data_IF_844560699713
#
_entry.id   IF_844560699713
#
_cell.length_a   1.000
_cell.length_b   1.000
_cell.length_c   1.000
_cell.angle_alpha   90.00
_cell.angle_beta   90.00
_cell.angle_gamma   90.00
#
_symmetry.space_group_name_H-M   'P 1'
#
loop_
_entity.id
_entity.type
_entity.pdbx_description
1 polymer ?
#
# COMPACT_ATOMS: atom_id res chain seq x y z
N UNK A 1 24.16 -1.56 0.06
CA UNK A 1 23.70 -0.21 0.64
C UNK A 1 22.31 0.12 1.17
N UNK A 2 22.52 -0.09 2.07
CA UNK A 2 21.37 0.35 3.25
C UNK A 2 20.57 1.76 3.08
N UNK A 3 18.92 1.36 2.87
CA UNK A 3 18.37 2.48 2.54
C UNK A 3 17.16 1.91 3.10
N UNK A 4 16.54 3.09 4.10
CA UNK A 4 15.82 3.08 4.81
C UNK A 4 14.28 3.82 4.17
N UNK A 5 12.69 2.89 4.29
CA UNK A 5 11.83 3.48 3.66
C UNK A 5 11.05 3.93 4.96
N UNK A 6 10.15 4.70 4.87
CA UNK A 6 8.89 5.20 5.47
C UNK A 6 7.80 5.64 5.18
N UNK A 7 6.96 4.58 5.26
CA UNK A 7 5.35 4.40 4.74
C UNK A 7 4.65 5.12 5.88
N UNK A 8 2.95 5.90 5.07
CA UNK A 8 2.36 6.48 6.05
C UNK A 8 1.30 6.79 5.27
N UNK A 9 0.98 6.51 3.99
CA UNK A 9 0.36 6.60 3.09
C UNK A 9 -1.40 6.67 4.02
N UNK A 10 -1.69 5.69 4.15
CA UNK A 10 -2.74 5.56 4.85
C UNK A 10 -3.23 5.73 6.64
N UNK A 11 -3.22 4.27 7.25
CA UNK A 11 -3.69 4.32 8.67
C UNK A 11 -2.69 3.81 9.43
N UNK A 12 -1.58 2.63 8.85
CA UNK A 12 -0.08 2.49 9.12
C UNK A 12 0.78 3.02 8.97
N UNK A 13 1.97 3.50 10.01
CA UNK A 13 2.86 4.17 10.09
C UNK A 13 4.20 3.06 10.22
N UNK A 14 5.03 2.63 8.89
CA UNK A 14 5.66 2.13 8.59
C UNK A 14 7.27 2.32 8.68
N UNK A 15 8.29 1.84 9.04
CA UNK A 15 9.40 1.53 8.98
C UNK A 15 10.39 0.06 7.95
N UNK A 16 10.78 0.63 6.98
CA UNK A 16 11.48 -1.12 6.35
C UNK A 16 12.71 -0.54 6.26
N UNK A 17 13.76 -1.21 6.69
CA UNK A 17 15.13 -1.14 6.17
C UNK A 17 15.42 -2.11 5.71
N UNK A 18 16.33 -2.14 4.69
CA UNK A 18 16.63 -3.04 3.55
C UNK A 18 18.37 -3.23 3.44
N UNK A 19 19.33 -3.63 3.11
CA UNK A 19 20.43 -4.01 2.48
C UNK A 19 20.30 -4.68 0.76
N UNK A 20 20.58 -3.62 0.27
CA UNK A 20 20.75 -3.72 -1.16
C UNK A 20 21.80 -4.21 -1.69
N UNK A 21 21.90 -5.09 -2.15
CA UNK A 21 23.21 -5.76 -2.57
C UNK A 21 23.60 -5.31 -4.61
N UNK A 22 24.15 -5.26 -5.13
CA UNK A 22 25.53 -5.00 -6.16
C UNK A 22 24.38 -5.32 -7.45
N UNK A 23 24.52 -6.97 -7.24
CA UNK A 23 23.48 -7.95 -7.88
C UNK A 23 22.10 -7.56 -8.30
N UNK A 24 21.64 -6.41 -7.20
CA UNK A 24 20.14 -6.32 -7.53
C UNK A 24 18.92 -6.89 -6.47
N UNK A 25 19.35 -8.15 -5.68
CA UNK A 25 19.04 -8.79 -4.59
C UNK A 25 18.85 -7.59 -3.08
N UNK A 26 17.89 -7.98 -2.59
CA UNK A 26 18.00 -7.55 -0.59
C UNK A 26 17.55 -8.26 0.45
N UNK A 27 18.11 -7.67 1.30
CA UNK A 27 18.00 -8.34 2.78
C UNK A 27 16.74 -7.36 3.46
N UNK A 28 16.19 -7.98 4.01
CA UNK A 28 15.28 -7.29 5.18
C UNK A 28 16.21 -6.88 6.34
N UNK A 29 16.24 -6.13 6.99
CA UNK A 29 17.30 -5.51 8.42
C UNK A 29 16.28 -5.47 9.06
N UNK A 30 15.13 -4.72 8.81
CA UNK A 30 14.17 -4.05 9.91
C UNK A 30 12.07 -4.30 8.52
N UNK A 31 11.37 -4.57 9.46
CA UNK A 31 10.15 -4.39 9.12
C UNK A 31 9.12 -3.84 10.31
N UNK A 32 9.01 -3.00 10.70
CA UNK A 32 8.26 -2.26 11.76
C UNK A 32 7.14 -1.57 11.41
N UNK A 33 5.82 -1.83 11.57
CA UNK A 33 4.72 -1.32 11.15
C UNK A 33 4.13 -0.68 12.65
N UNK A 34 3.63 -0.13 12.92
CA UNK A 34 2.34 0.47 14.16
C UNK A 34 1.06 0.85 13.18
N UNK A 35 -0.18 0.18 13.60
CA UNK A 35 -0.99 0.44 13.09
C UNK A 35 -2.25 0.88 13.95
N UNK A 36 -2.91 2.39 13.18
CA UNK A 36 -3.66 3.40 13.86
C UNK A 36 -5.55 2.70 13.48
N UNK A 37 -5.44 1.15 13.17
CA UNK A 37 -6.68 0.41 12.42
C UNK A 37 -7.69 0.65 13.60
N UNK A 38 -7.34 0.30 14.37
CA UNK A 38 -8.62 0.40 16.01
C UNK A 38 -9.31 1.61 16.25
N UNK A 39 -8.79 3.03 15.98
CA UNK A 39 -8.43 4.21 16.12
C UNK A 39 -9.80 4.51 15.37
N UNK A 40 -9.48 3.96 13.91
CA UNK A 40 -10.60 4.39 12.81
C UNK A 40 -11.66 3.34 12.48
N UNK A 41 -11.89 2.14 13.55
CA UNK A 41 -13.13 1.34 13.18
C UNK A 41 -14.25 1.35 13.77
N UNK A 42 -14.36 2.37 14.95
CA UNK A 42 -15.63 3.07 15.16
C UNK A 42 -16.30 3.90 14.26
N UNK A 43 -15.38 4.44 13.37
CA UNK A 43 -16.30 5.38 12.59
C UNK A 43 -16.17 4.20 11.48
N UNK A 44 -16.38 3.44 11.18
CA UNK A 44 -16.24 2.15 9.74
C UNK A 44 -15.31 2.80 8.41
N UNK A 45 -14.28 3.36 8.81
CA UNK A 45 -13.36 3.73 7.70
C UNK A 45 -11.97 4.83 8.14
N UNK A 46 -10.80 5.11 7.43
CA UNK A 46 -10.02 5.57 7.70
C UNK A 46 -10.26 7.54 7.70
N UNK A 47 -9.90 7.73 8.85
CA UNK A 47 -10.34 9.31 9.06
C UNK A 47 -9.10 10.06 9.00
N UNK A 48 -8.97 10.66 8.03
CA UNK A 48 -7.43 11.53 7.47
C UNK A 48 -6.71 12.35 8.82
N UNK A 49 -7.44 12.59 9.52
CA UNK A 49 -7.08 13.76 10.87
C UNK A 49 -6.50 12.87 11.48
N UNK A 50 -7.31 11.77 11.97
CA UNK A 50 -6.69 10.50 12.87
C UNK A 50 -5.48 9.95 12.84
N UNK A 51 -5.26 9.97 11.42
CA UNK A 51 -4.13 8.72 10.65
C UNK A 51 -3.04 10.11 10.94
N UNK A 52 -3.36 11.29 10.46
CA UNK A 52 -2.16 12.13 10.11
C UNK A 52 -1.61 12.28 11.91
N UNK A 53 -2.37 12.36 13.01
CA UNK A 53 -2.14 12.32 14.15
C UNK A 53 -1.56 11.09 14.71
N UNK A 54 -1.98 10.11 14.48
CA UNK A 54 -1.44 8.44 14.95
C UNK A 54 0.37 8.31 14.09
N UNK A 55 0.19 8.95 13.03
CA UNK A 55 1.71 8.75 12.23
C UNK A 55 2.52 9.67 13.14
N UNK A 56 2.39 10.95 13.45
CA UNK A 56 3.23 12.08 14.29
C UNK A 56 3.98 11.33 15.61
N UNK A 57 2.52 10.91 16.40
CA UNK A 57 2.74 10.08 17.56
C UNK A 57 3.79 8.79 17.50
N UNK A 58 3.29 7.71 16.34
CA UNK A 58 3.95 6.57 16.18
C UNK A 58 5.36 6.47 15.49
N UNK A 59 5.90 7.45 14.54
CA UNK A 59 7.02 8.06 14.19
C UNK A 59 8.37 7.65 14.41
N UNK A 60 8.62 8.81 16.10
CA UNK A 60 9.79 8.13 16.49
C UNK A 60 10.15 6.67 17.03
N UNK A 61 8.83 6.05 17.77
CA UNK A 61 9.26 4.49 18.34
C UNK A 61 9.11 3.64 17.13
N UNK A 62 8.73 3.88 16.07
CA UNK A 62 9.00 2.85 15.21
C UNK A 62 9.91 2.91 14.46
N UNK A 63 10.66 3.74 14.59
CA UNK A 63 11.87 4.48 13.52
C UNK A 63 13.16 4.23 14.95
N UNK A 64 12.84 3.87 15.84
CA UNK A 64 13.70 3.84 16.88
C UNK A 64 13.59 2.41 16.93
N UNK A 65 12.67 1.47 16.79
CA UNK A 65 12.97 0.11 16.69
C UNK A 65 13.39 -0.60 15.70
N UNK A 66 13.18 0.42 14.25
CA UNK A 66 13.44 -0.41 13.09
C UNK A 66 15.05 -0.38 13.05
N UNK A 67 15.70 1.07 13.72
CA UNK A 67 17.39 1.30 13.67
C UNK A 67 17.52 0.36 14.69
N UNK A 68 17.26 -0.16 15.83
CA UNK A 68 17.65 -1.28 16.80
C UNK A 68 17.58 -2.68 16.08
N UNK A 69 16.86 -2.93 15.65
CA UNK A 69 16.44 -4.23 15.00
C UNK A 69 17.31 -4.55 13.80
N UNK A 70 18.17 -3.29 13.12
CA UNK A 70 18.67 -3.73 11.80
C UNK A 70 20.25 -3.45 12.30
N UNK A 71 20.08 -2.91 13.86
CA UNK A 71 21.65 -3.06 14.69
C UNK A 71 22.49 -1.77 13.75
N UNK A 72 21.70 -0.66 12.92
CA UNK A 72 22.43 0.35 12.27
C UNK A 72 22.26 1.43 13.30
N UNK A 73 23.23 2.75 12.87
CA UNK A 73 23.08 4.01 13.39
C UNK A 73 22.54 4.95 12.60
N UNK A 74 22.97 4.87 11.35
CA UNK A 74 22.23 5.96 9.94
C UNK A 74 22.15 4.82 8.86
N UNK A 75 21.15 4.99 7.85
CA UNK A 75 21.01 4.53 6.48
C UNK A 75 22.35 4.88 5.42
N UNK A 76 22.42 4.52 4.32
CA UNK A 76 23.29 5.17 3.27
C UNK A 76 21.95 6.30 2.69
N UNK A 77 20.56 6.23 2.86
CA UNK A 77 19.59 6.68 1.94
C UNK A 77 18.18 6.21 2.73
N UNK A 78 17.86 7.25 2.49
CA UNK A 78 16.60 7.50 3.06
C UNK A 78 15.61 7.74 2.21
N UNK A 79 14.11 6.88 1.90
CA UNK A 79 12.92 6.99 1.02
C UNK A 79 11.72 7.60 1.65
N UNK A 80 10.71 8.03 1.23
CA UNK A 80 9.38 7.60 1.78
C UNK A 80 8.11 7.86 0.53
N UNK A 81 7.30 7.16 0.90
CA UNK A 81 6.33 7.27 0.26
C UNK A 81 5.40 8.87 0.39
N UNK A 82 5.50 9.14 -1.24
CA UNK A 82 4.72 10.91 -1.06
C UNK A 82 3.26 10.95 -2.35
N UNK A 83 3.32 9.37 -2.72
CA UNK A 83 1.99 9.31 -3.13
C UNK A 83 1.36 8.63 -4.00
N UNK A 84 0.32 7.87 -4.11
CA UNK A 84 -0.68 8.46 -3.42
C UNK A 84 -1.06 8.29 -2.59
N UNK A 85 -2.01 9.15 -1.62
CA UNK A 85 -2.33 8.43 0.16
C UNK A 85 -3.11 9.84 0.07
N UNK A 86 -3.24 9.61 1.67
CA UNK A 86 -3.98 10.71 1.89
C UNK A 86 -2.88 12.06 2.16
N UNK A 87 -3.54 13.35 2.08
CA UNK A 87 -2.38 14.47 1.77
C UNK A 87 -1.96 14.83 3.43
N UNK A 88 -2.31 14.59 4.31
CA UNK A 88 -2.46 14.86 5.76
C UNK A 88 -1.10 13.68 6.08
N UNK A 89 -1.65 12.27 5.76
CA UNK A 89 -0.78 11.34 6.70
C UNK A 89 0.79 11.45 5.70
N UNK A 90 0.73 11.68 4.55
CA UNK A 90 2.01 11.56 3.93
C UNK A 90 2.65 12.36 4.40
N UNK A 91 2.14 13.90 4.17
CA UNK A 91 3.32 14.62 5.04
C UNK A 91 4.29 14.51 5.74
N UNK A 92 3.35 14.04 6.97
CA UNK A 92 3.91 13.30 8.22
C UNK A 92 5.19 12.43 7.71
N UNK A 93 4.95 11.32 6.95
CA UNK A 93 6.13 10.41 6.76
C UNK A 93 7.37 11.26 5.56
N UNK A 94 7.02 12.03 5.15
CA UNK A 94 8.22 12.43 3.98
C UNK A 94 8.49 13.74 4.97
N UNK A 95 7.76 14.70 5.72
CA UNK A 95 8.71 15.49 6.32
C UNK A 95 10.13 14.78 7.60
N UNK A 96 9.15 14.14 7.95
CA UNK A 96 10.00 13.01 9.31
C UNK A 96 11.30 12.26 8.34
N UNK A 97 11.14 11.70 6.62
CA UNK A 97 12.36 11.29 5.88
C UNK A 97 13.41 12.54 5.70
N UNK A 98 12.84 13.30 5.12
CA UNK A 98 13.43 14.23 4.93
C UNK A 98 14.40 15.15 5.99
N UNK A 99 13.61 15.14 7.57
CA UNK A 99 14.14 15.82 8.27
C UNK A 99 15.46 14.45 9.04
N UNK A 100 15.32 13.39 9.29
CA UNK A 100 15.98 12.31 9.35
C UNK A 100 17.46 12.44 7.60
N UNK A 101 16.96 12.35 6.63
CA UNK A 101 18.05 12.88 5.69
C UNK A 101 19.02 13.46 5.90
N UNK A 102 17.96 14.83 6.22
CA UNK A 102 19.23 16.33 6.45
C UNK A 102 20.37 15.98 7.61
N UNK A 103 19.36 15.53 9.06
CA UNK A 103 20.56 15.33 10.00
C UNK A 103 21.55 14.05 9.88
N UNK A 104 21.43 13.32 9.06
CA UNK A 104 22.41 11.66 8.63
C UNK A 104 23.35 12.20 7.59
N UNK A 105 22.95 13.38 7.15
CA UNK A 105 23.62 14.03 5.39
C UNK A 105 23.65 13.19 4.60
N UNK A 106 22.38 11.88 3.88
CA UNK A 106 22.28 10.97 3.55
C UNK A 106 21.06 11.87 2.05
N UNK A 107 21.36 11.02 0.70
CA UNK A 107 20.32 11.66 0.05
C UNK A 107 18.59 10.79 0.71
N UNK A 108 17.71 11.76 -0.12
CA UNK A 108 16.27 11.64 0.30
C UNK A 108 15.86 11.29 -1.47
N UNK A 109 14.93 10.26 -1.64
CA UNK A 109 14.34 9.29 -2.31
C UNK A 109 12.69 9.82 -2.22
N UNK A 110 12.08 10.28 -2.91
CA UNK A 110 10.29 9.99 -2.95
C UNK A 110 9.89 9.18 -3.77
N UNK A 111 9.25 8.32 -3.37
CA UNK A 111 8.69 6.54 -3.77
C UNK A 111 6.95 6.92 -3.95
N UNK A 112 6.48 6.26 -5.43
CA UNK A 112 5.30 6.01 -5.47
C UNK A 112 4.51 4.73 -4.34
N UNK A 113 3.63 5.12 -3.72
CA UNK A 113 2.49 4.32 -3.12
C UNK A 113 2.67 2.89 -3.46
N UNK A 114 1.95 3.25 -4.87
CA UNK A 114 1.64 1.76 -5.76
C UNK A 114 2.83 0.85 -6.46
N UNK A 115 3.97 1.61 -6.64
CA UNK A 115 5.22 1.36 -6.67
C UNK A 115 5.59 0.39 -5.88
N UNK A 116 5.52 0.87 -4.28
CA UNK A 116 6.12 0.15 -3.37
C UNK A 116 5.55 -1.05 -3.28
N UNK A 117 3.80 -1.03 -3.40
CA UNK A 117 3.43 -2.62 -3.67
C UNK A 117 3.94 -3.43 -4.58
N UNK A 118 4.06 -2.87 -5.83
CA UNK A 118 4.95 -3.38 -6.74
C UNK A 118 6.40 -4.27 -6.59
N UNK A 119 6.95 -3.09 -5.76
CA UNK A 119 8.53 -3.88 -5.53
C UNK A 119 8.33 -5.26 -4.56
N UNK A 120 7.64 -5.01 -3.66
CA UNK A 120 7.52 -6.51 -2.69
C UNK A 120 7.40 -7.61 -4.03
N UNK A 121 7.09 -7.94 -5.13
CA UNK A 121 7.44 -8.92 -5.50
C UNK A 121 8.70 -9.63 -6.08
N UNK A 122 9.77 -8.44 -6.20
CA UNK A 122 10.99 -8.49 -5.98
C UNK A 122 11.82 -8.81 -4.66
N UNK A 123 11.33 -9.12 -3.54
CA UNK A 123 12.07 -9.80 -2.61
C UNK A 123 12.01 -11.32 -2.39
N UNK A 124 11.64 -11.98 -3.59
CA UNK A 124 11.96 -13.10 -3.35
C UNK A 124 13.79 -13.85 -4.03
N UNK A 125 14.15 -12.40 -4.50
CA UNK A 125 15.26 -12.42 -5.20
C UNK A 125 15.38 -12.73 -6.75
N UNK A 126 14.19 -12.62 -7.59
CA UNK A 126 14.15 -12.16 -8.75
C UNK A 126 13.88 -10.68 -9.50
N UNK A 127 14.12 -10.37 -9.89
CA UNK A 127 13.90 -9.18 -11.17
C UNK A 127 12.49 -9.11 -10.93
N UNK A 128 11.45 -8.83 -10.76
CA UNK A 128 10.56 -8.87 -11.86
C UNK A 128 10.55 -8.80 -12.72
N UNK A 129 9.81 -9.37 -13.94
CA UNK A 129 9.78 -9.04 -15.11
C UNK A 129 9.10 -8.27 -15.75
N UNK A 130 9.02 -7.88 -17.03
CA UNK A 130 7.62 -7.11 -17.61
C UNK A 130 6.44 -7.78 -17.36
N UNK A 131 5.44 -6.99 -16.90
CA UNK A 131 4.54 -7.75 -16.09
C UNK A 131 3.46 -6.73 -16.68
N UNK A 132 2.21 -7.24 -16.25
CA UNK A 132 0.81 -6.78 -15.16
C UNK A 132 0.43 -6.41 -14.34
N UNK A 133 0.60 -5.67 -13.49
CA UNK A 133 0.22 -6.03 -12.06
C UNK A 133 -1.41 -5.40 -11.61
N UNK A 134 -2.20 -6.48 -11.23
CA UNK A 134 -3.91 -6.19 -10.59
C UNK A 134 -3.57 -5.60 -9.33
N UNK A 135 -3.25 -4.29 -8.75
CA UNK A 135 -3.58 -4.15 -7.25
C UNK A 135 -4.99 -3.94 -6.94
N UNK A 136 -5.49 -4.67 -6.10
CA UNK A 136 -6.38 -4.63 -5.05
C UNK A 136 -6.59 -4.66 -3.71
N UNK A 137 -6.93 -3.42 -3.50
CA UNK A 137 -6.80 -2.54 -2.14
C UNK A 137 -8.37 -2.02 -1.30
N UNK A 138 -8.52 -1.44 -0.30
CA UNK A 138 -9.13 -0.54 0.30
C UNK A 138 -9.47 1.10 -0.79
N UNK A 139 -8.32 1.35 -1.41
CA UNK A 139 -7.95 2.63 -1.69
C UNK A 139 -8.49 2.53 -3.21
N UNK A 140 -7.69 1.86 -4.02
CA UNK A 140 -7.46 1.21 -5.16
C UNK A 140 -7.51 0.13 -6.02
N UNK A 141 -8.46 -0.42 -6.94
CA UNK A 141 -8.49 -1.00 -7.83
C UNK A 141 -8.10 -1.07 -9.60
N UNK A 142 -6.45 -1.43 -9.43
CA UNK A 142 -6.18 -0.66 -10.75
C UNK A 142 -4.90 -1.80 -11.42
N UNK A 143 -5.14 -2.13 -12.82
CA UNK A 143 -4.36 -2.52 -13.73
C UNK A 143 -3.05 -1.79 -14.10
N UNK A 144 -1.79 -2.52 -13.49
CA UNK A 144 -0.47 -1.18 -13.86
C UNK A 144 0.64 -2.03 -14.96
N UNK A 145 0.68 -1.25 -15.67
CA UNK A 145 1.57 -2.16 -16.68
C UNK A 145 3.19 -1.75 -16.53
N UNK A 146 3.95 -3.12 -15.84
CA UNK A 146 5.09 -2.67 -14.96
C UNK A 146 6.50 -3.23 -16.09
N UNK A 147 6.97 -2.03 -16.26
CA UNK A 147 8.57 -2.45 -17.16
C UNK A 147 9.15 -2.74 -16.55
N UNK A 148 9.67 -1.90 -15.46
CA UNK A 148 10.65 -2.90 -14.35
C UNK A 148 10.11 -1.93 -13.16
N UNK A 149 10.70 -2.85 -12.02
CA UNK A 149 10.36 -1.80 -10.51
C UNK A 149 11.30 -0.55 -10.64
N UNK A 150 11.08 0.58 -10.15
CA UNK A 150 11.46 1.53 -10.32
C UNK A 150 11.20 2.28 -11.01
N UNK A 151 10.83 2.44 -12.45
CA UNK A 151 10.49 2.94 -13.74
C UNK A 151 8.98 3.53 -13.51
N UNK A 152 8.54 4.19 -14.04
CA UNK A 152 7.11 4.64 -13.78
C UNK A 152 6.28 3.56 -14.68
N UNK A 153 4.89 3.48 -14.01
CA UNK A 153 4.07 2.35 -14.36
C UNK A 153 2.83 2.94 -15.41
N UNK A 154 2.50 2.47 -16.34
CA UNK A 154 1.34 2.73 -17.05
C UNK A 154 0.11 2.46 -16.51
N UNK A 155 -0.38 3.11 -16.21
CA UNK A 155 -2.23 2.36 -16.01
C UNK A 155 -2.70 2.52 -17.05
N UNK A 156 -3.00 1.21 -16.99
CA UNK A 156 -4.22 0.25 -17.90
C UNK A 156 -5.70 0.55 -17.53
N UNK A 157 -6.04 0.18 -16.91
CA UNK A 157 -7.58 0.44 -16.15
C UNK A 157 -7.54 0.57 -15.17
N UNK A 158 -8.49 0.92 -14.39
CA UNK A 158 -8.96 1.75 -12.91
C UNK A 158 -10.15 1.60 -12.20
N UNK A 159 -10.89 0.97 -11.27
CA UNK A 159 -11.97 1.53 -10.93
C UNK A 159 -12.62 2.91 -11.30
N UNK A 160 -13.55 2.92 -11.38
CA UNK A 160 -14.67 4.32 -11.69
C UNK A 160 -15.06 4.97 -10.86
N UNK A 161 -15.77 3.88 -9.39
CA UNK A 161 -16.64 4.08 -8.65
C UNK A 161 -15.54 3.44 -6.80
N UNK A 162 -16.25 2.53 -6.62
CA UNK A 162 -14.85 2.07 -4.85
C UNK A 162 -14.32 1.05 -5.75
N UNK A 163 -13.29 1.01 -4.79
CA UNK A 163 -12.29 0.30 -4.96
C UNK A 163 -12.95 -0.75 -4.06
N UNK A 164 -12.36 -2.46 -4.83
CA UNK A 164 -12.68 -3.51 -4.59
C UNK A 164 -12.92 -4.04 -2.81
N UNK A 165 -11.88 -3.42 -2.20
CA UNK A 165 -11.47 -3.36 -0.68
C UNK A 165 -12.79 -2.67 0.40
N UNK A 166 -13.08 -0.86 -0.42
CA UNK A 166 -13.98 -0.19 -0.03
C UNK A 166 -15.20 -0.96 -0.41
N UNK A 167 -15.45 -1.46 -1.12
CA UNK A 167 -17.14 -2.20 -1.97
C UNK A 167 -17.16 -3.00 -0.63
N UNK A 168 -16.29 -4.30 -0.14
CA UNK A 168 -16.09 -5.21 1.04
C UNK A 168 -16.84 -4.79 2.00
N UNK A 169 -15.88 -3.69 2.62
CA UNK A 169 -16.63 -2.47 3.79
C UNK A 169 -17.83 -2.09 3.84
N UNK A 170 -18.60 -1.66 2.48
CA UNK A 170 -19.35 -1.27 2.28
C UNK A 170 -20.52 -2.48 2.51
N UNK A 171 -20.40 -3.51 2.03
CA UNK A 171 -21.35 -4.19 2.20
C UNK A 171 -21.43 -4.98 3.67
N UNK A 172 -20.01 -5.31 4.25
CA UNK A 172 -20.38 -5.63 5.61
C UNK A 172 -20.81 -4.58 6.42
N UNK A 173 -20.74 -3.54 6.19
CA UNK A 173 -21.45 -2.71 7.15
C UNK A 173 -22.67 -2.88 6.82
N UNK A 174 -23.39 -2.93 5.81
CA UNK A 174 -24.86 -3.03 5.33
C UNK A 174 -25.53 -4.47 6.20
N UNK A 175 -24.65 -5.28 6.04
CA UNK A 175 -24.89 -6.88 6.87
C UNK A 175 -24.47 -6.54 7.96
N UNK A 176 -24.27 -5.20 8.74
CA UNK A 176 -24.23 -5.38 10.66
C UNK A 176 -22.58 -6.30 10.99
N UNK A 177 -21.71 -6.65 9.87
CA UNK A 177 -20.60 -7.27 10.25
C UNK A 177 -19.56 -6.03 10.58
N UNK A 178 -18.67 -6.91 11.26
CA UNK A 178 -17.06 -5.48 11.72
C UNK A 178 -16.13 -5.57 10.71
N UNK A 179 -15.19 -4.72 11.27
CA UNK A 179 -14.46 -3.94 10.42
C UNK A 179 -12.96 -4.23 10.64
N UNK A 180 -12.03 -4.31 9.48
CA UNK A 180 -12.12 -4.49 8.04
C UNK A 180 -13.19 -5.02 7.53
N UNK A 181 -13.91 -5.02 6.31
CA UNK A 181 -14.87 -5.59 6.13
C UNK A 181 -14.74 -6.91 4.84
N UNK A 182 -13.28 -6.61 4.01
CA UNK A 182 -13.17 -8.32 3.76
C UNK A 182 -12.75 -9.22 3.64
N UNK A 183 -12.01 -9.19 5.20
CA UNK A 183 -11.38 -10.78 5.77
C UNK A 183 -12.95 -11.39 6.37
N UNK A 184 -13.65 -10.52 6.74
CA UNK A 184 -15.29 -10.80 7.86
C UNK A 184 -15.82 -11.41 6.49
N UNK A 185 -16.38 -11.02 5.36
CA UNK A 185 -16.76 -11.12 4.05
C UNK A 185 -16.03 -13.11 3.40
N UNK A 186 -15.27 -12.47 2.83
CA UNK A 186 -14.32 -13.51 2.75
C UNK A 186 -14.39 -14.80 3.69
N UNK A 187 -14.53 -14.92 4.98
CA UNK A 187 -14.91 -16.06 5.41
C UNK A 187 -15.86 -16.94 5.62
N UNK A 188 -17.02 -15.78 6.00
CA UNK A 188 -18.20 -16.11 5.78
C UNK A 188 -19.18 -16.84 4.61
N UNK A 189 -18.24 -16.21 3.47
CA UNK A 189 -18.14 -16.67 2.07
C UNK A 189 -18.10 -18.17 1.93
N UNK A 190 -16.82 -18.57 2.85
CA UNK A 190 -16.30 -19.68 2.49
C UNK A 190 -17.39 -20.80 3.07
N UNK A 191 -18.55 -20.58 3.75
CA UNK A 191 -19.85 -21.76 4.07
C UNK A 191 -20.61 -21.34 3.27
N UNK A 192 -20.82 -20.08 2.03
CA UNK A 192 -21.74 -20.07 1.23
C UNK A 192 -22.04 -20.50 0.10
N UNK A 193 -23.37 -20.92 -1.08
CA UNK A 193 -23.23 -20.73 -1.75
C UNK A 193 -23.03 -20.09 -2.78
N UNK A 194 -22.07 -20.33 -3.90
CA UNK A 194 -21.52 -19.33 -5.09
C UNK A 194 -22.98 -19.16 -5.92
N UNK A 195 -23.88 -20.15 -6.09
CA UNK A 195 -24.12 -20.41 -7.35
C UNK A 195 -25.86 -19.78 -6.67
N UNK A 196 -25.96 -19.14 -4.83
CA UNK A 196 -27.18 -18.94 -4.83
C UNK A 196 -28.08 -18.01 -5.07
N UNK A 197 -26.83 -16.93 -5.62
CA UNK A 197 -27.37 -15.52 -6.40
C UNK A 197 -26.62 -15.28 -7.55
N UNK A 198 -27.28 -15.23 -8.81
CA UNK A 198 -27.01 -14.99 -10.31
C UNK A 198 -26.43 -13.36 -9.91
N UNK A 199 -25.47 -12.64 -9.85
CA UNK A 199 -25.03 -11.31 -9.86
C UNK A 199 -24.59 -11.05 -11.24
N UNK A 200 -25.29 -9.81 -11.57
CA UNK A 200 -24.89 -9.97 -12.91
C UNK A 200 -22.94 -9.54 -12.98
N UNK A 201 -22.52 -10.07 -14.28
CA UNK A 201 -20.88 -9.73 -14.47
C UNK A 201 -20.69 -8.41 -15.20
N UNK A 202 -20.08 -7.46 -14.97
CA UNK A 202 -19.21 -6.16 -15.49
C UNK A 202 -18.22 -7.16 -16.98
N UNK A 203 -17.96 -6.39 -18.10
CA UNK A 203 -17.34 -6.58 -18.83
C UNK A 203 -18.02 -8.00 -19.86
N UNK A 204 -19.02 -8.50 -19.19
CA UNK A 204 -19.22 -9.88 -20.01
C UNK A 204 -19.24 -10.21 -21.81
N UNK A 205 -19.46 -8.89 -22.29
CA UNK A 205 -19.97 -8.71 -23.05
C UNK A 205 -18.53 -8.31 -24.74
N UNK A 206 -19.07 -8.93 -25.34
CA UNK A 206 -17.93 -8.57 -26.64
C UNK A 206 -17.54 -7.25 -26.57
N UNK A 207 -18.30 -6.44 -26.97
CA UNK A 207 -18.44 -5.09 -27.58
C UNK A 207 -18.03 -4.59 -26.19
N UNK A 208 -18.22 -4.57 -24.79
CA UNK A 208 -17.38 -4.06 -23.66
C UNK A 208 -15.78 -4.06 -23.74
N UNK A 209 -15.40 -5.19 -24.45
CA UNK A 209 -13.73 -5.36 -24.30
C UNK A 209 -13.10 -4.96 -24.97
N UNK A 210 -14.13 -4.12 -26.33
CA UNK A 210 -13.65 -3.04 -27.44
C UNK A 210 -13.94 -1.48 -27.14
N UNK A 211 -14.41 -1.21 -26.08
CA UNK A 211 -14.56 0.02 -25.57
C UNK A 211 -13.49 1.04 -24.88
N UNK A 212 -13.60 2.09 -24.61
CA UNK A 212 -12.57 3.09 -24.14
C UNK A 212 -12.43 2.49 -22.80
N UNK A 213 -13.37 1.71 -22.01
CA UNK A 213 -12.97 1.28 -20.59
C UNK A 213 -13.11 0.10 -20.41
N UNK A 214 -12.63 -0.73 -21.76
CA UNK A 214 -12.49 -1.98 -21.74
C UNK A 214 -11.41 -2.66 -20.44
N UNK A 215 -10.73 -1.88 -20.00
CA UNK A 215 -9.74 -2.26 -18.30
C UNK A 215 -10.49 -1.95 -16.89
N UNK A 216 -11.51 -0.98 -17.08
CA UNK A 216 -12.26 -0.71 -16.07
C UNK A 216 -12.95 -1.54 -15.51
N UNK A 217 -12.95 -1.90 -14.52
CA UNK A 217 -13.98 -3.02 -13.45
C UNK A 217 -15.48 -2.78 -13.09
N UNK A 218 -15.75 -1.30 -13.07
CA UNK A 218 -17.21 -1.01 -12.45
C UNK A 218 -17.83 0.11 -13.93
#
# INVERSE_FOLDING_TARGET
>A
MIVLGIESSCDETGVGIVDLHDDGTMDILADVVASSMEQHARFGGVVPEIASRAHLEAMPQVMEKALAAAGIAKPDAVAATVGPGLAGALLVGASAAKAYAAAWGVPFYGVNHLGGHVAVANLDGEPLPHAIALLVSGGHTQLLEVEAVGKPMRELGTTLDDAAGEAYDKVARLLGLGYPGGPVVDKLAAAGDPQAVAFPRALSRAEDLRGEHRYNFS
#
